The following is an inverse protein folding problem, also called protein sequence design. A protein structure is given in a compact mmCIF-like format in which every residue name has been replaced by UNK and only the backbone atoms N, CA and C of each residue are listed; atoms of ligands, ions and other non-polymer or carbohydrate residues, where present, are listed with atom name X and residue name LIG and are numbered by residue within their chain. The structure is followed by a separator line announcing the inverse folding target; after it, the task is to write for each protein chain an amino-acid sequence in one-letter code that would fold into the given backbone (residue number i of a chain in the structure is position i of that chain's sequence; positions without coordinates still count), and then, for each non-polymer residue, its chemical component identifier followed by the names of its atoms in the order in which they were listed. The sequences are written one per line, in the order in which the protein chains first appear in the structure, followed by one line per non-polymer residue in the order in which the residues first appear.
data_IF_625302712496
#
_entry.id   IF_625302712496
#
_cell.length_a   1.000
_cell.length_b   1.000
_cell.length_c   1.000
_cell.angle_alpha   90.00
_cell.angle_beta   90.00
_cell.angle_gamma   90.00
#
_symmetry.space_group_name_H-M   'P 1'
#
loop_
_entity.id
_entity.type
_entity.pdbx_description
1 polymer ?
#
# COMPACT_ATOMS: atom_id res chain seq x y z
N UNK A 1 -6.02 19.13 -4.61
CA UNK A 1 -5.05 19.97 -4.97
C UNK A 1 -3.68 19.63 -4.37
N UNK A 2 -3.50 19.93 -3.00
CA UNK A 2 -2.05 20.32 -2.04
C UNK A 2 -1.73 18.86 -1.85
N UNK A 3 -2.53 17.31 -2.07
CA UNK A 3 -1.83 16.78 -1.52
C UNK A 3 -1.20 16.00 -2.23
N UNK A 4 -0.88 16.08 -3.83
CA UNK A 4 -0.26 15.38 -4.93
C UNK A 4 0.98 15.84 -5.51
N UNK A 5 1.33 17.00 -4.54
CA UNK A 5 3.10 17.59 -4.86
C UNK A 5 4.02 17.09 -3.40
N UNK A 6 2.92 16.13 -2.71
CA UNK A 6 4.41 15.39 -1.58
C UNK A 6 4.86 13.89 -2.66
N UNK A 7 4.19 13.30 -3.66
CA UNK A 7 4.77 12.16 -3.83
C UNK A 7 5.22 12.44 -5.42
N UNK A 8 6.12 11.74 -6.07
CA UNK A 8 6.57 11.32 -7.39
C UNK A 8 5.62 10.90 -7.94
N UNK A 9 5.88 10.65 -9.80
CA UNK A 9 5.20 10.00 -10.31
C UNK A 9 5.16 8.63 -10.00
N UNK A 10 4.66 7.63 -10.09
CA UNK A 10 5.12 6.40 -10.07
C UNK A 10 5.53 5.21 -10.52
N UNK A 11 6.81 4.87 -11.02
CA UNK A 11 7.37 4.09 -11.79
C UNK A 11 7.71 2.95 -11.09
N UNK A 12 7.90 1.43 -11.67
CA UNK A 12 8.21 0.53 -11.50
C UNK A 12 9.57 0.02 -11.42
N UNK A 13 10.35 1.08 -11.22
CA UNK A 13 11.80 0.75 -11.81
C UNK A 13 12.42 2.32 -10.98
N UNK A 14 12.23 3.15 -9.91
CA UNK A 14 12.76 3.86 -9.47
C UNK A 14 13.01 3.80 -7.56
N UNK A 15 12.32 2.63 -7.25
CA UNK A 15 12.68 1.53 -6.24
C UNK A 15 11.82 2.29 -4.82
N UNK A 16 10.68 2.81 -5.30
CA UNK A 16 9.83 3.61 -4.50
C UNK A 16 8.59 2.44 -4.36
N UNK A 17 8.29 2.25 -3.07
CA UNK A 17 7.31 1.61 -2.60
C UNK A 17 6.27 2.94 -2.36
N UNK A 18 4.75 2.31 -3.52
CA UNK A 18 3.46 3.03 -3.63
C UNK A 18 2.53 2.49 -2.19
N UNK A 19 2.45 3.06 -1.28
CA UNK A 19 1.46 2.88 -0.57
C UNK A 19 -0.29 3.50 -0.78
N UNK A 20 -1.01 2.81 -0.96
CA UNK A 20 -2.10 3.12 -1.54
C UNK A 20 -3.14 2.43 -0.84
N UNK A 21 -4.06 3.03 -0.49
CA UNK A 21 -5.94 2.79 0.37
C UNK A 21 -6.19 2.89 0.10
N UNK A 22 -7.26 1.96 -0.18
CA UNK A 22 -9.00 1.24 -0.71
C UNK A 22 -9.90 1.17 0.67
N UNK A 23 -11.07 1.87 0.34
CA UNK A 23 -12.27 2.06 1.70
C UNK A 23 -13.40 1.08 1.24
N UNK A 24 -13.57 0.27 0.43
CA UNK A 24 -14.35 -0.77 0.61
C UNK A 24 -14.33 -1.15 -1.24
N UNK A 25 -15.21 -2.20 -1.31
CA UNK A 25 -15.65 -2.48 -2.65
C UNK A 25 -16.39 -1.93 -3.96
N UNK A 26 -16.75 -0.88 -3.78
CA UNK A 26 -17.65 0.09 -4.45
C UNK A 26 -16.26 1.04 -5.14
N UNK A 27 -15.49 1.66 -3.77
CA UNK A 27 -14.37 2.64 -4.63
C UNK A 27 -13.30 1.27 -5.16
N UNK A 28 -12.99 0.25 -4.93
CA UNK A 28 -12.62 -1.29 -5.54
C UNK A 28 -12.99 -0.85 -6.82
N UNK A 29 -14.26 -1.70 -7.00
CA UNK A 29 -15.11 -1.28 -8.70
C UNK A 29 -15.03 -0.25 -9.06
N UNK A 30 -14.86 1.31 -8.95
CA UNK A 30 -14.90 1.98 -9.82
C UNK A 30 -13.00 2.43 -9.86
N UNK A 31 -12.35 2.31 -9.05
CA UNK A 31 -10.75 1.58 -9.46
C UNK A 31 -10.60 0.79 -10.53
N UNK A 32 -11.07 -0.34 -10.97
CA UNK A 32 -11.30 -1.48 -12.02
C UNK A 32 -11.77 -0.73 -12.84
N UNK A 33 -13.07 0.41 -12.81
CA UNK A 33 -13.66 0.68 -14.36
C UNK A 33 -12.79 1.80 -14.42
N UNK A 34 -11.79 2.65 -13.99
CA UNK A 34 -11.00 3.69 -14.36
C UNK A 34 -11.53 4.86 -14.01
N UNK A 35 -12.87 4.98 -13.29
CA UNK A 35 -13.37 6.45 -12.99
C UNK A 35 -12.90 6.69 -11.57
N UNK A 36 -12.21 6.23 -10.81
CA UNK A 36 -11.32 6.57 -9.24
C UNK A 36 -10.24 6.11 -9.49
N UNK A 37 -9.09 6.41 -8.54
CA UNK A 37 -7.88 6.19 -8.39
C UNK A 37 -7.71 5.82 -6.79
N UNK A 38 -7.10 5.29 -5.97
CA UNK A 38 -7.11 4.43 -5.02
C UNK A 38 -6.44 5.74 -4.21
N UNK A 39 -6.30 5.77 -2.92
CA UNK A 39 -5.85 6.63 -2.02
C UNK A 39 -4.41 6.71 -2.16
N UNK A 40 -3.74 7.63 -2.28
CA UNK A 40 -2.16 7.91 -1.92
C UNK A 40 -1.48 8.27 -0.75
N UNK A 41 -1.40 6.81 0.07
CA UNK A 41 -0.92 7.02 1.87
C UNK A 41 0.49 7.56 1.90
N UNK A 42 1.30 6.68 0.99
CA UNK A 42 2.67 6.88 1.56
C UNK A 42 3.68 6.77 0.07
N UNK A 43 4.86 7.22 -0.68
CA UNK A 43 5.74 6.74 -0.96
C UNK A 43 7.19 6.50 -0.31
N UNK A 44 7.68 5.52 -0.44
CA UNK A 44 9.16 5.30 0.29
C UNK A 44 9.93 4.50 -0.33
N UNK A 45 11.28 4.59 -0.59
CA UNK A 45 12.12 2.96 -0.97
C UNK A 45 12.48 2.28 0.57
N UNK A 46 12.13 3.12 2.15
CA UNK A 46 11.99 2.15 3.29
C UNK A 46 10.62 2.53 4.09
N UNK A 47 9.30 1.62 3.70
CA UNK A 47 8.29 1.42 4.12
C UNK A 47 8.44 0.92 5.91
N UNK A 48 7.88 1.41 7.09
CA UNK A 48 7.69 1.06 8.02
C UNK A 48 5.94 0.71 8.56
N UNK A 49 5.22 -0.10 8.39
CA UNK A 49 4.18 -0.03 8.55
C UNK A 49 3.80 -0.54 10.17
N UNK A 50 2.93 0.06 11.12
CA UNK A 50 2.33 -0.65 12.45
C UNK A 50 1.58 -0.76 12.41
N UNK A 51 1.47 -2.17 12.83
CA UNK A 51 -0.47 -2.79 12.77
C UNK A 51 -0.93 -2.37 14.33
N UNK A 52 -1.94 -2.17 14.85
CA UNK A 52 -2.27 -1.74 15.72
C UNK A 52 -3.65 -2.61 15.97
N UNK A 53 -4.15 -3.36 15.39
CA UNK A 53 -5.45 -3.93 15.44
C UNK A 53 -5.30 -4.51 16.36
N UNK A 54 -6.80 -5.15 17.29
CA UNK A 54 -6.64 -5.71 18.21
C UNK A 54 -7.11 -7.19 18.21
N UNK A 55 -7.21 -7.68 16.51
CA UNK A 55 -7.32 -8.64 15.74
C UNK A 55 -6.58 -9.12 14.69
N UNK A 56 -6.04 -10.20 14.52
CA UNK A 56 -5.37 -10.85 13.08
C UNK A 56 -6.21 -9.92 11.92
N UNK A 57 -4.79 -9.45 10.67
CA UNK A 57 -5.72 -8.81 9.57
C UNK A 57 -5.20 -10.00 8.43
N UNK A 58 -6.31 -10.30 7.71
CA UNK A 58 -5.70 -10.49 6.35
C UNK A 58 -4.60 -10.31 5.30
N UNK A 59 -3.26 -10.83 5.42
CA UNK A 59 -2.21 -10.28 4.48
C UNK A 59 -2.66 -11.24 3.04
N UNK A 60 -1.82 -11.13 2.26
CA UNK A 60 -1.34 -11.54 0.86
C UNK A 60 0.27 -11.16 0.27
N UNK A 61 1.31 -12.08 0.55
CA UNK A 61 2.48 -11.27 -0.71
C UNK A 61 2.53 -12.53 -1.60
N UNK A 62 3.21 -12.27 -2.68
CA UNK A 62 3.44 -12.96 -3.75
C UNK A 62 2.18 -14.42 -4.09
N UNK A 63 1.43 -14.27 -3.53
CA UNK A 63 -0.28 -15.20 -3.68
C UNK A 63 -0.31 -16.25 -2.61
N UNK A 64 0.90 -15.98 -1.49
CA UNK A 64 0.71 -16.54 -0.43
C UNK A 64 -0.29 -15.78 0.47
N UNK A 65 -1.49 -16.42 0.96
CA UNK A 65 -2.61 -15.55 2.38
C UNK A 65 -2.02 -16.26 3.53
N UNK A 66 -2.20 -14.97 4.36
CA UNK A 66 -2.18 -15.23 6.02
C UNK A 66 -2.92 -13.91 6.68
N UNK A 67 -3.19 -15.20 7.83
CA UNK A 67 -3.55 -14.14 8.99
C UNK A 67 -2.50 -13.29 9.89
N UNK A 68 -2.33 -11.82 9.89
CA UNK A 68 -1.26 -11.36 10.02
C UNK A 68 -1.90 -10.74 11.81
N UNK A 69 -1.02 -11.41 13.29
CA UNK A 69 -1.17 -10.55 14.07
C UNK A 69 -0.46 -9.24 14.41
N UNK A 70 -0.88 -8.15 15.21
CA UNK A 70 0.03 -6.92 15.52
C UNK A 70 1.44 -6.91 15.53
N UNK A 71 1.89 -6.29 14.58
CA UNK A 71 2.92 -6.21 14.71
C UNK A 71 3.71 -4.85 13.98
N UNK A 72 4.83 -4.62 13.69
CA UNK A 72 5.89 -3.71 12.93
C UNK A 72 6.74 -4.46 11.76
N UNK A 73 5.64 -4.38 10.13
CA UNK A 73 6.65 -4.52 9.11
C UNK A 73 7.42 -3.05 8.76
N UNK A 74 8.74 -3.83 8.56
CA UNK A 74 9.55 -3.17 7.48
C UNK A 74 9.40 -3.75 6.33
N UNK A 75 9.55 -2.91 4.85
CA UNK A 75 9.48 -3.15 3.66
C UNK A 75 10.79 -2.14 2.85
N UNK A 76 11.60 -2.75 2.51
CA UNK A 76 12.80 -2.10 1.98
C UNK A 76 13.27 -2.36 0.80
N UNK A 77 13.86 -1.88 -0.37
CA UNK A 77 14.49 -2.60 -1.23
C UNK A 77 14.88 -3.56 -1.39
N UNK A 78 15.50 -4.64 -1.97
CA UNK A 78 15.84 -6.04 -2.71
C UNK A 78 16.94 -5.54 -2.99
N UNK A 79 18.16 -6.19 -2.04
CA UNK A 79 19.75 -5.77 -2.71
C UNK A 79 20.25 -6.91 -4.18
N UNK A 80 19.32 -7.56 -4.46
CA UNK A 80 19.54 -8.35 -5.26
C UNK A 80 19.93 -7.65 -6.74
#
# INVERSE_FOLDING_TARGET
HEKDEKFNRPTHYDGMLEVVGVTGIVHLGQIQSGIRSGVRLAQGGHVHIRMNNDYPVPVQVDGEPWLQPPCDITIIRSAL
#
